data_IF_905660242616
#
_entry.id   IF_905660242616
#
_cell.length_a   1.000
_cell.length_b   1.000
_cell.length_c   1.000
_cell.angle_alpha   90.00
_cell.angle_beta   90.00
_cell.angle_gamma   90.00
#
_symmetry.space_group_name_H-M   'P 1'
#
loop_
_entity.id
_entity.type
_entity.pdbx_description
1 polymer ?
#
# COMPACT_ATOMS: atom_id res chain seq x y z
N UNK A 1 -17.61 11.16 -27.47
CA UNK A 1 -16.59 11.99 -26.68
C UNK A 1 -18.01 11.95 -25.63
N UNK A 2 -18.74 12.95 -26.37
CA UNK A 2 -19.85 13.91 -24.73
C UNK A 2 -19.93 12.76 -23.79
N UNK A 3 -20.29 11.42 -24.22
CA UNK A 3 -20.37 10.14 -23.31
C UNK A 3 -19.43 9.53 -22.86
N UNK A 4 -18.19 9.73 -23.05
CA UNK A 4 -16.96 9.46 -22.27
C UNK A 4 -17.06 10.69 -21.11
N UNK A 5 -17.34 11.78 -21.34
CA UNK A 5 -16.89 13.16 -20.89
C UNK A 5 -17.71 12.91 -19.59
N UNK A 6 -19.31 12.50 -19.96
CA UNK A 6 -20.04 12.33 -18.69
C UNK A 6 -20.27 11.33 -17.96
N UNK A 7 -19.50 9.86 -18.48
CA UNK A 7 -19.48 8.73 -17.67
C UNK A 7 -17.99 8.81 -16.73
N UNK A 8 -16.86 9.75 -17.29
CA UNK A 8 -15.88 9.79 -16.52
C UNK A 8 -16.25 10.88 -15.31
N UNK A 9 -17.54 12.16 -15.38
CA UNK A 9 -17.56 13.20 -14.64
C UNK A 9 -18.62 12.09 -13.56
N UNK A 10 -19.31 11.66 -13.82
CA UNK A 10 -20.23 10.38 -13.13
C UNK A 10 -19.07 10.08 -12.19
N UNK A 11 -18.22 9.06 -12.58
CA UNK A 11 -16.94 8.35 -11.65
C UNK A 11 -16.39 9.29 -10.71
N UNK A 12 -16.25 10.27 -11.28
CA UNK A 12 -15.64 11.49 -10.24
C UNK A 12 -16.32 11.75 -9.28
N UNK A 13 -17.83 11.70 -9.64
CA UNK A 13 -18.75 12.26 -8.41
C UNK A 13 -19.23 11.59 -7.34
N UNK A 14 -18.69 10.19 -7.95
CA UNK A 14 -18.98 9.37 -7.09
C UNK A 14 -18.03 8.82 -6.24
N UNK A 15 -16.91 9.13 -6.30
CA UNK A 15 -15.63 9.20 -5.33
C UNK A 15 -15.60 10.58 -4.42
N UNK A 16 -16.20 11.50 -5.08
CA UNK A 16 -15.74 12.76 -4.28
C UNK A 16 -16.67 13.52 -4.79
N UNK A 17 -17.82 13.79 -4.55
CA UNK A 17 -18.54 15.34 -4.67
C UNK A 17 -18.06 16.65 -4.30
N UNK A 18 -17.00 16.49 -2.97
CA UNK A 18 -16.83 18.26 -3.34
C UNK A 18 -15.93 18.63 -4.67
N UNK A 19 -14.87 17.65 -5.06
CA UNK A 19 -14.25 17.94 -6.13
C UNK A 19 -15.00 17.71 -7.75
N UNK A 20 -15.51 16.73 -7.52
CA UNK A 20 -16.64 16.65 -8.69
C UNK A 20 -17.90 18.04 -8.99
N UNK A 21 -18.34 18.58 -7.88
CA UNK A 21 -19.05 19.48 -8.10
C UNK A 21 -18.27 21.00 -8.37
N UNK A 22 -16.74 20.90 -8.65
CA UNK A 22 -15.97 21.96 -9.03
C UNK A 22 -15.33 21.28 -10.81
N UNK A 23 -16.05 20.47 -11.37
CA UNK A 23 -15.47 19.92 -13.07
C UNK A 23 -16.67 19.95 -13.71
N UNK A 24 -16.93 20.63 -14.96
CA UNK A 24 -17.39 20.66 -15.83
C UNK A 24 -16.19 20.11 -17.18
N UNK A 25 -17.00 19.09 -18.25
CA UNK A 25 -16.17 18.94 -19.28
C UNK A 25 -16.80 19.73 -20.52
N UNK A 26 -15.25 19.83 -20.67
CA UNK A 26 -15.57 21.24 -21.93
C UNK A 26 -15.30 20.23 -23.13
N UNK A 27 -16.13 19.97 -24.27
CA UNK A 27 -16.49 19.25 -25.59
C UNK A 27 -16.04 20.73 -26.69
N UNK A 28 -15.17 20.28 -27.23
CA UNK A 28 -14.71 20.97 -28.62
C UNK A 28 -16.00 20.94 -29.32
N UNK A 29 -16.60 21.71 -30.17
CA UNK A 29 -17.37 22.44 -30.68
C UNK A 29 -16.79 21.38 -32.83
N UNK A 30 -17.75 21.43 -32.99
CA UNK A 30 -17.98 20.19 -33.90
C UNK A 30 -16.22 21.22 -35.21
N UNK A 31 -17.06 22.46 -35.44
CA UNK A 31 -16.39 23.51 -36.16
C UNK A 31 -14.91 23.56 -35.93
N UNK A 32 -14.62 23.11 -34.46
CA UNK A 32 -13.16 22.88 -33.92
C UNK A 32 -12.11 21.90 -34.16
N UNK A 33 -12.78 20.79 -34.59
CA UNK A 33 -12.55 20.13 -35.04
C UNK A 33 -11.30 19.70 -35.91
N UNK A 34 -10.18 19.53 -35.90
CA UNK A 34 -9.43 18.85 -36.67
C UNK A 34 -9.26 17.06 -36.32
N UNK A 35 -9.50 16.29 -37.49
CA UNK A 35 -9.75 14.79 -37.15
C UNK A 35 -7.99 14.54 -36.25
N UNK A 36 -6.87 15.43 -36.63
CA UNK A 36 -5.12 15.25 -36.04
C UNK A 36 -5.70 15.84 -34.56
N UNK A 37 -6.85 16.67 -33.68
CA UNK A 37 -7.10 17.57 -32.94
C UNK A 37 -7.97 16.18 -32.04
N UNK A 38 -8.45 15.88 -32.51
CA UNK A 38 -9.69 15.03 -31.98
C UNK A 38 -8.65 14.46 -30.33
N UNK A 39 -8.19 13.58 -30.64
CA UNK A 39 -7.42 13.06 -29.44
C UNK A 39 -6.33 13.58 -28.53
N UNK A 40 -6.06 14.94 -29.06
CA UNK A 40 -5.47 15.91 -28.24
C UNK A 40 -6.15 16.79 -27.02
N UNK A 41 -7.41 17.19 -27.13
CA UNK A 41 -8.19 18.05 -26.52
C UNK A 41 -9.19 17.94 -25.85
N UNK A 42 -9.22 16.42 -25.12
CA UNK A 42 -9.91 16.58 -24.39
C UNK A 42 -9.91 16.74 -23.10
N UNK A 43 -10.24 18.04 -22.66
CA UNK A 43 -9.79 19.04 -21.80
C UNK A 43 -11.01 18.64 -20.23
N UNK A 44 -11.05 17.91 -19.42
CA UNK A 44 -12.16 18.49 -18.49
C UNK A 44 -11.30 19.72 -17.63
N UNK A 45 -12.17 21.00 -17.55
CA UNK A 45 -11.64 22.11 -16.66
C UNK A 45 -12.61 22.01 -15.72
N UNK A 46 -12.29 22.65 -14.49
CA UNK A 46 -13.41 22.94 -13.61
C UNK A 46 -14.08 23.94 -13.72
N UNK A 47 -14.77 24.60 -12.58
CA UNK A 47 -15.81 26.19 -12.44
C UNK A 47 -14.82 27.34 -12.60
N UNK A 48 -13.43 27.14 -12.51
CA UNK A 48 -12.95 28.39 -12.83
C UNK A 48 -12.19 28.24 -14.47
N UNK A 49 -12.51 27.29 -15.08
CA UNK A 49 -11.61 26.96 -16.47
C UNK A 49 -10.61 26.50 -16.37
N UNK A 50 -9.95 25.83 -15.49
CA UNK A 50 -8.33 25.56 -14.76
C UNK A 50 -8.53 24.23 -15.22
N UNK A 51 -7.71 24.43 -16.59
CA UNK A 51 -7.22 22.54 -17.20
C UNK A 51 -6.76 21.83 -15.98
N UNK A 52 -6.85 20.20 -16.40
CA UNK A 52 -6.41 19.23 -15.24
C UNK A 52 -5.04 19.43 -14.78
N UNK A 53 -3.80 19.89 -17.03
CA UNK A 53 -2.50 19.65 -16.45
C UNK A 53 -2.07 20.99 -15.51
N UNK A 54 -2.87 22.03 -14.88
CA UNK A 54 -2.91 22.99 -13.87
C UNK A 54 -3.26 22.51 -12.66
N UNK A 55 -4.10 21.96 -12.19
CA UNK A 55 -4.50 21.47 -10.56
C UNK A 55 -3.15 20.29 -10.49
N UNK A 56 -3.55 20.55 -8.60
CA UNK A 56 -2.59 19.77 -8.04
C UNK A 56 -2.86 18.45 -8.56
N UNK A 57 -1.68 17.91 -8.09
CA UNK A 57 -1.40 15.83 -7.91
C UNK A 57 -2.25 15.05 -7.84
N UNK A 58 -3.30 15.67 -6.49
CA UNK A 58 -4.28 14.59 -6.23
C UNK A 58 -5.32 14.74 -7.10
N UNK A 59 -5.96 15.51 -7.95
CA UNK A 59 -6.95 15.64 -8.64
C UNK A 59 -7.01 14.91 -9.73
N UNK A 60 -5.35 15.25 -9.84
CA UNK A 60 -4.55 14.58 -11.31
C UNK A 60 -4.90 12.88 -11.22
N UNK A 61 -4.55 12.83 -10.27
CA UNK A 61 -4.61 11.14 -9.99
C UNK A 61 -5.91 10.24 -9.65
N UNK A 62 -7.08 11.15 -9.17
CA UNK A 62 -7.97 10.77 -8.86
C UNK A 62 -9.02 10.94 -10.62
N UNK A 63 -8.67 11.69 -11.45
CA UNK A 63 -9.09 11.35 -12.58
C UNK A 63 -8.00 10.27 -13.27
N UNK A 64 -6.91 9.89 -13.58
CA UNK A 64 -6.76 8.23 -13.55
C UNK A 64 -7.17 7.28 -12.88
N UNK A 65 -7.50 7.26 -11.85
CA UNK A 65 -7.95 6.07 -11.00
C UNK A 65 -9.23 5.91 -12.23
N UNK A 66 -10.51 7.41 -11.98
CA UNK A 66 -11.87 7.10 -12.53
C UNK A 66 -11.50 6.63 -14.23
N UNK A 67 -10.11 7.26 -14.77
CA UNK A 67 -9.87 6.44 -16.59
C UNK A 67 -9.82 5.11 -16.30
N UNK A 68 -9.13 4.70 -15.34
CA UNK A 68 -8.91 3.06 -15.08
C UNK A 68 -10.46 2.27 -15.09
N UNK A 69 -11.03 2.94 -13.72
CA UNK A 69 -12.33 1.95 -13.93
C UNK A 69 -12.86 2.30 -14.97
N UNK A 70 -13.45 3.14 -15.65
CA UNK A 70 -13.95 3.12 -16.72
C UNK A 70 -13.40 2.52 -17.84
N UNK A 71 -12.25 2.40 -17.91
CA UNK A 71 -11.66 1.59 -19.16
C UNK A 71 -11.93 0.08 -18.76
N UNK A 72 -11.65 -0.35 -17.58
CA UNK A 72 -12.39 -1.41 -16.95
C UNK A 72 -13.47 -2.02 -17.59
N UNK A 73 -14.41 -1.04 -17.28
CA UNK A 73 -16.17 -1.44 -17.37
C UNK A 73 -16.02 -1.78 -19.34
N UNK A 74 -15.42 -0.26 -19.51
CA UNK A 74 -15.60 -0.40 -21.22
C UNK A 74 -15.28 -1.94 -21.62
N UNK A 75 -14.11 -1.84 -21.19
CA UNK A 75 -13.61 -3.57 -21.85
C UNK A 75 -14.47 -5.42 -21.63
N UNK A 76 -14.82 -5.02 -20.31
CA UNK A 76 -15.66 -6.06 -19.86
C UNK A 76 -16.72 -5.94 -21.22
N UNK A 77 -17.52 -5.23 -21.95
CA UNK A 77 -18.96 -4.83 -22.43
C UNK A 77 -18.01 -4.91 -24.03
N UNK A 78 -16.86 -5.36 -24.45
CA UNK A 78 -16.18 -5.96 -25.50
C UNK A 78 -16.99 -7.21 -25.80
N UNK A 79 -16.64 -7.86 -27.19
CA UNK A 79 -16.71 -9.08 -27.79
C UNK A 79 -15.46 -9.44 -27.86
N UNK A 80 -14.89 -8.62 -28.68
CA UNK A 80 -12.99 -8.60 -29.38
C UNK A 80 -11.94 -7.53 -28.60
N UNK A 81 -11.55 -8.01 -27.91
CA UNK A 81 -10.55 -7.38 -26.73
C UNK A 81 -9.61 -7.62 -26.87
N UNK A 82 -8.75 -6.46 -27.83
CA UNK A 82 -7.22 -6.48 -27.95
C UNK A 82 -6.44 -6.29 -26.95
N UNK A 83 -5.46 -7.00 -26.69
CA UNK A 83 -4.63 -7.43 -25.84
C UNK A 83 -3.82 -5.76 -25.41
N UNK A 84 -3.57 -5.62 -24.47
CA UNK A 84 -2.96 -4.53 -23.57
C UNK A 84 -2.20 -4.51 -22.26
N UNK A 85 -1.20 -3.89 -22.20
CA UNK A 85 -0.63 -3.83 -21.16
C UNK A 85 -0.25 -2.29 -20.62
N UNK A 86 -0.74 -2.09 -19.88
CA UNK A 86 -0.49 -0.49 -18.75
C UNK A 86 0.71 -0.78 -17.73
N UNK A 87 1.73 0.09 -18.38
CA UNK A 87 2.91 0.03 -17.26
C UNK A 87 2.83 1.03 -16.63
N UNK A 88 2.84 1.22 -15.02
CA UNK A 88 2.78 2.39 -14.51
C UNK A 88 3.59 2.44 -13.30
N UNK A 89 4.31 3.86 -13.22
CA UNK A 89 4.83 3.94 -12.11
C UNK A 89 4.81 4.91 -10.94
N UNK A 90 4.81 4.36 -9.70
CA UNK A 90 4.24 5.12 -8.14
C UNK A 90 3.15 5.93 -8.52
N UNK A 91 2.44 5.01 -8.94
CA UNK A 91 1.03 5.52 -9.34
C UNK A 91 -0.16 6.16 -7.54
N UNK A 92 0.56 5.95 -6.51
CA UNK A 92 0.24 6.60 -5.39
C UNK A 92 1.04 7.64 -4.75
N UNK A 93 2.05 8.05 -5.50
CA UNK A 93 2.68 9.22 -5.20
C UNK A 93 1.90 10.42 -4.93
N UNK A 94 1.78 11.33 -3.92
CA UNK A 94 1.34 12.13 -3.35
C UNK A 94 -0.23 11.94 -3.13
N UNK A 95 -0.70 10.77 -2.95
CA UNK A 95 -1.99 10.54 -2.47
C UNK A 95 -2.03 10.03 -0.97
N UNK A 96 -3.33 10.48 -0.57
CA UNK A 96 -3.94 10.04 0.96
C UNK A 96 -4.20 8.13 0.98
N UNK A 97 -3.78 7.94 1.97
CA UNK A 97 -3.72 5.96 1.91
C UNK A 97 -5.20 5.61 1.52
N UNK A 98 -6.07 6.34 1.61
CA UNK A 98 -7.48 5.72 1.73
C UNK A 98 -7.10 5.51 -0.09
N UNK A 99 -7.25 6.88 -0.60
CA UNK A 99 -6.70 7.42 -2.60
C UNK A 99 -5.93 5.91 -2.62
N UNK A 100 -4.97 5.69 -2.16
CA UNK A 100 -3.98 4.62 -2.66
C UNK A 100 -4.88 3.10 -2.76
N UNK A 101 -5.68 3.05 -1.37
CA UNK A 101 -6.16 1.66 -1.27
C UNK A 101 -7.14 1.67 -2.61
N UNK A 102 -8.24 2.94 -2.61
CA UNK A 102 -9.03 2.99 -3.84
C UNK A 102 -8.77 2.76 -5.17
N UNK A 103 -7.31 2.84 -5.31
CA UNK A 103 -6.65 2.74 -6.73
C UNK A 103 -6.11 1.73 -6.84
N UNK A 104 -5.34 0.60 -6.17
CA UNK A 104 -5.03 -0.46 -6.23
C UNK A 104 -6.43 -1.32 -6.79
N UNK A 105 -7.49 -1.28 -5.66
CA UNK A 105 -8.49 -1.90 -6.15
C UNK A 105 -9.52 -1.87 -7.58
N UNK A 106 -9.19 -0.44 -8.23
CA UNK A 106 -8.93 -0.33 -9.18
C UNK A 106 -8.31 -0.90 -10.29
N UNK A 107 -6.98 -1.10 -10.09
CA UNK A 107 -5.96 -1.87 -10.75
C UNK A 107 -6.41 -3.12 -10.81
N UNK A 108 -6.78 -3.45 -9.74
CA UNK A 108 -7.03 -4.88 -9.55
C UNK A 108 -8.35 -5.53 -10.52
N UNK A 109 -8.83 -4.25 -10.22
CA UNK A 109 -10.56 -4.62 -11.27
C UNK A 109 -10.31 -4.88 -12.93
N UNK A 110 -9.37 -3.97 -13.27
CA UNK A 110 -8.66 -3.39 -14.51
C UNK A 110 -7.98 -4.56 -14.93
N UNK A 111 -7.09 -5.08 -14.12
CA UNK A 111 -6.69 -6.61 -14.39
C UNK A 111 -6.71 -7.73 -14.33
N UNK A 112 -8.50 -7.92 -14.36
CA UNK A 112 -8.93 -9.02 -14.52
C UNK A 112 -9.77 -8.83 -15.70
N UNK A 113 -9.74 -7.95 -16.35
CA UNK A 113 -10.32 -7.50 -17.81
C UNK A 113 -9.47 -8.69 -18.75
N UNK A 114 -10.48 -9.54 -19.64
CA UNK A 114 -9.44 -10.09 -20.76
C UNK A 114 -8.57 -9.42 -21.75
N UNK A 115 -7.31 -10.15 -21.98
CA UNK A 115 -6.15 -9.67 -22.53
C UNK A 115 -5.64 -8.56 -21.67
N UNK A 116 -5.67 -7.83 -20.57
CA UNK A 116 -5.45 -7.19 -20.02
C UNK A 116 -4.22 -7.60 -19.23
N UNK A 117 -2.75 -7.05 -19.17
CA UNK A 117 -1.78 -6.95 -17.96
C UNK A 117 -1.33 -5.77 -17.45
N UNK A 118 -1.45 -5.98 -16.10
CA UNK A 118 -1.09 -4.55 -15.62
C UNK A 118 0.52 -4.71 -14.93
N UNK A 119 1.18 -3.77 -15.12
CA UNK A 119 2.85 -3.82 -14.36
C UNK A 119 2.75 -2.39 -13.46
N UNK A 120 3.02 -2.28 -11.82
CA UNK A 120 2.81 -1.34 -11.76
C UNK A 120 4.17 -1.35 -10.89
N UNK A 121 5.09 -0.21 -10.68
CA UNK A 121 5.92 0.05 -9.35
C UNK A 121 5.96 0.48 -8.28
N UNK A 122 5.96 0.58 -7.10
CA UNK A 122 5.38 1.15 -6.04
C UNK A 122 6.71 1.10 -5.09
N UNK A 123 6.61 2.07 -3.91
CA UNK A 123 7.74 2.27 -3.21
C UNK A 123 6.32 2.65 -1.22
N UNK A 124 5.08 2.05 -1.95
CA UNK A 124 4.02 1.81 -0.99
C UNK A 124 3.60 0.52 -0.29
N UNK A 125 4.00 0.44 1.10
CA UNK A 125 3.85 -0.96 1.97
C UNK A 125 2.31 -1.13 2.33
N UNK A 126 1.43 0.66 2.18
CA UNK A 126 -0.13 0.48 2.30
C UNK A 126 -0.01 -0.20 0.80
N UNK A 127 0.30 -0.28 -0.49
CA UNK A 127 0.10 -0.89 -1.72
C UNK A 127 0.35 -2.41 -1.69
N UNK A 128 1.42 -3.23 -1.30
CA UNK A 128 2.16 -4.01 -1.11
C UNK A 128 0.73 -4.92 -0.32
N UNK A 129 0.30 -4.33 0.90
CA UNK A 129 -0.66 -5.13 1.84
C UNK A 129 -1.72 -5.28 0.70
N UNK A 130 -2.13 -4.95 0.02
CA UNK A 130 -3.54 -4.95 -0.70
C UNK A 130 -3.25 -5.85 -1.81
N UNK A 131 -2.01 -6.42 -2.10
CA UNK A 131 -1.75 -7.12 -2.97
C UNK A 131 -1.54 -8.85 -2.55
N UNK A 132 -2.21 -9.83 -3.94
CA UNK A 132 -1.62 -11.39 -3.55
C UNK A 132 -0.10 -11.33 -3.70
N UNK A 133 0.22 -12.37 -2.30
CA UNK A 133 2.31 -12.53 -2.55
C UNK A 133 2.41 -12.97 -3.95
N UNK A 134 1.61 -13.67 -4.28
CA UNK A 134 2.23 -14.21 -5.90
C UNK A 134 2.17 -13.09 -7.12
N UNK A 135 1.64 -11.70 -6.74
CA UNK A 135 1.53 -10.88 -7.67
C UNK A 135 3.59 -10.06 -7.33
N UNK A 136 3.58 -9.86 -6.21
CA UNK A 136 4.88 -9.22 -5.86
C UNK A 136 6.16 -9.53 -6.77
N UNK A 137 6.88 -9.13 -7.18
CA UNK A 137 8.41 -8.82 -7.44
C UNK A 137 8.96 -8.05 -6.78
N UNK A 138 10.05 -8.22 -6.27
CA UNK A 138 11.28 -7.74 -5.90
C UNK A 138 11.90 -7.14 -6.47
N UNK A 139 12.31 -5.59 -6.55
CA UNK A 139 13.96 -5.17 -7.17
C UNK A 139 14.68 -5.16 -6.28
N UNK A 140 16.19 -5.94 -6.62
CA UNK A 140 17.66 -5.68 -6.24
C UNK A 140 18.19 -5.32 -6.69
N UNK A 141 19.44 -4.61 -6.12
CA UNK A 141 20.55 -4.35 -6.81
C UNK A 141 21.53 -4.98 -6.11
N UNK A 142 21.99 -6.10 -7.41
CA UNK A 142 23.27 -6.92 -6.46
C UNK A 142 24.60 -6.43 -7.61
N UNK A 143 25.42 -5.74 -7.00
CA UNK A 143 26.93 -5.79 -7.82
C UNK A 143 26.69 -4.78 -9.41
N UNK A 144 26.09 -3.92 -8.84
CA UNK A 144 25.21 -2.76 -10.01
C UNK A 144 24.38 -3.43 -10.72
N UNK A 145 24.16 -4.49 -10.83
CA UNK A 145 23.37 -5.16 -11.67
C UNK A 145 21.53 -5.25 -10.82
N UNK A 146 21.09 -4.48 -11.93
CA UNK A 146 19.19 -4.92 -11.31
C UNK A 146 18.60 -6.21 -11.53
N UNK A 147 18.24 -7.10 -10.51
CA UNK A 147 17.46 -8.14 -10.67
C UNK A 147 15.90 -8.29 -10.22
N UNK A 148 15.13 -8.86 -11.16
CA UNK A 148 13.83 -8.73 -10.73
C UNK A 148 13.79 -10.38 -9.69
N UNK A 149 13.03 -10.60 -8.50
CA UNK A 149 13.07 -11.73 -8.21
C UNK A 149 11.78 -12.00 -7.66
N UNK A 150 10.82 -12.87 -7.66
CA UNK A 150 9.85 -13.27 -6.94
C UNK A 150 10.10 -13.12 -5.44
N UNK A 151 8.89 -12.86 -5.19
CA UNK A 151 8.83 -12.63 -3.57
C UNK A 151 8.74 -14.01 -3.12
N UNK A 152 9.38 -14.50 -2.05
CA UNK A 152 9.27 -16.19 -1.74
C UNK A 152 8.82 -15.78 -0.03
N UNK A 153 8.64 -16.68 0.31
CA UNK A 153 8.65 -16.58 2.19
C UNK A 153 9.83 -17.02 2.70
N UNK A 154 10.31 -15.65 3.53
CA UNK A 154 11.84 -15.75 3.55
C UNK A 154 12.03 -16.51 5.28
N UNK A 155 11.40 -15.88 6.68
CA UNK A 155 12.05 -16.36 8.01
C UNK A 155 11.09 -16.90 8.42
N UNK A 156 9.51 -16.66 7.55
CA UNK A 156 8.47 -16.53 8.31
C UNK A 156 8.20 -18.45 6.87
N UNK A 157 7.63 -19.54 7.67
CA UNK A 157 7.31 -20.59 6.73
C UNK A 157 5.95 -20.24 5.48
N UNK A 158 5.57 -19.31 5.95
CA UNK A 158 4.32 -18.61 5.15
C UNK A 158 4.15 -17.45 4.25
N UNK A 159 3.06 -17.03 3.66
CA UNK A 159 3.80 -15.57 2.98
C UNK A 159 2.79 -13.94 4.01
N UNK A 160 4.01 -13.49 4.60
CA UNK A 160 3.83 -12.40 5.18
C UNK A 160 4.06 -11.05 4.04
N UNK A 161 3.18 -10.48 4.12
CA UNK A 161 3.17 -8.82 3.89
C UNK A 161 4.12 -7.83 4.46
N UNK A 162 3.88 -8.40 5.66
CA UNK A 162 4.78 -7.45 6.49
C UNK A 162 6.58 -7.66 6.60
N UNK A 163 6.65 -9.25 6.23
CA UNK A 163 8.37 -9.68 6.02
C UNK A 163 8.64 -9.19 4.55
N UNK A 164 7.41 -8.85 3.61
CA UNK A 164 7.99 -8.61 2.46
C UNK A 164 8.15 -7.10 2.70
N UNK A 165 7.45 -6.00 3.18
CA UNK A 165 7.96 -4.92 3.81
C UNK A 165 9.24 -4.25 4.22
N UNK A 166 9.34 -5.51 5.25
CA UNK A 166 10.35 -5.30 6.42
C UNK A 166 11.82 -5.38 5.09
N UNK A 167 11.86 -6.23 4.39
CA UNK A 167 12.89 -6.47 3.06
C UNK A 167 12.81 -5.99 2.25
N UNK A 168 11.58 -5.13 1.39
CA UNK A 168 11.61 -3.88 0.56
C UNK A 168 11.91 -2.40 0.97
N UNK A 169 11.60 -2.60 1.93
CA UNK A 169 11.48 -0.67 2.59
C UNK A 169 12.07 -0.68 3.67
N UNK A 170 12.35 -1.91 4.28
CA UNK A 170 12.79 -1.67 5.57
C UNK A 170 11.58 -0.91 6.90
N UNK A 171 10.63 -1.09 6.42
CA UNK A 171 9.91 -0.97 7.52
C UNK A 171 9.66 -1.77 8.57
N UNK A 172 10.20 -0.92 9.50
CA UNK A 172 9.91 -1.11 10.97
C UNK A 172 8.24 -1.45 11.70
N UNK A 173 7.84 -2.15 11.58
CA UNK A 173 6.37 -2.35 12.34
C UNK A 173 6.04 -3.45 13.51
N UNK A 174 4.86 -2.55 14.01
CA UNK A 174 4.63 -3.42 15.30
C UNK A 174 4.07 -4.51 14.61
N UNK A 175 3.38 -4.84 13.42
CA UNK A 175 2.57 -5.83 12.82
C UNK A 175 3.53 -6.93 12.79
N UNK A 176 4.44 -6.28 12.41
CA UNK A 176 5.70 -7.36 12.21
C UNK A 176 6.90 -8.37 13.10
N UNK A 177 6.86 -7.80 13.98
CA UNK A 177 7.10 -7.82 15.50
C UNK A 177 6.33 -8.61 16.42
N UNK A 178 4.70 -8.83 16.12
CA UNK A 178 3.54 -9.19 16.76
C UNK A 178 3.67 -10.91 15.84
N UNK A 179 3.93 -10.57 14.69
CA UNK A 179 3.88 -12.16 13.79
C UNK A 179 5.35 -12.74 13.93
N UNK A 180 6.16 -12.40 14.05
CA UNK A 180 7.39 -13.46 14.19
C UNK A 180 6.90 -13.37 15.65
N UNK A 181 6.90 -12.53 17.21
CA UNK A 181 6.25 -13.26 18.36
C UNK A 181 5.57 -14.60 18.28
N UNK A 182 4.68 -14.34 17.38
CA UNK A 182 3.37 -14.92 17.64
C UNK A 182 4.05 -16.62 16.79
N UNK A 183 4.69 -16.40 15.86
CA UNK A 183 4.96 -17.69 15.17
C UNK A 183 6.15 -18.36 16.24
N UNK A 184 7.04 -17.69 16.78
CA UNK A 184 7.98 -18.55 17.57
C UNK A 184 7.21 -19.35 19.09
N UNK A 185 6.29 -18.44 19.36
CA UNK A 185 5.55 -18.86 20.78
C UNK A 185 4.47 -19.80 19.84
N UNK A 186 3.85 -20.29 18.80
CA UNK A 186 3.12 -20.82 18.30
C UNK A 186 3.85 -22.13 18.01
N UNK A 187 5.40 -22.31 17.52
CA UNK A 187 6.41 -23.28 17.58
C UNK A 187 6.89 -24.02 19.08
N UNK A 188 6.11 -22.94 20.10
CA UNK A 188 6.66 -23.52 21.39
C UNK A 188 8.44 -23.20 21.46
N UNK A 189 8.79 -22.13 20.70
CA UNK A 189 10.33 -22.20 21.22
C UNK A 189 10.53 -20.80 21.96
N UNK A 190 9.84 -20.10 22.46
CA UNK A 190 9.97 -19.30 23.33
C UNK A 190 11.19 -19.17 24.63
N UNK A 191 10.96 -20.24 25.41
CA UNK A 191 12.08 -20.48 26.15
C UNK A 191 13.24 -20.60 25.00
N UNK A 192 12.97 -21.10 24.43
CA UNK A 192 14.67 -21.22 23.84
C UNK A 192 15.00 -20.28 23.11
N UNK A 193 14.22 -19.34 22.83
CA UNK A 193 14.20 -18.19 22.07
C UNK A 193 14.85 -17.03 23.45
N UNK A 194 14.25 -16.69 24.58
CA UNK A 194 14.47 -16.45 25.72
C UNK A 194 16.18 -16.58 26.26
N UNK A 195 16.72 -17.52 26.13
CA UNK A 195 17.52 -18.57 26.51
C UNK A 195 19.31 -17.17 26.40
N UNK A 196 19.98 -17.41 27.59
CA UNK A 196 21.03 -16.23 26.96
C UNK A 196 21.12 -15.14 26.83
N UNK A 197 19.56 -14.57 26.70
CA UNK A 197 19.69 -12.77 25.81
C UNK A 197 19.68 -12.27 27.31
N UNK A 198 19.97 -10.78 27.07
CA UNK A 198 20.27 -9.91 27.96
C UNK A 198 18.74 -9.22 28.65
N UNK A 199 18.78 -9.11 29.52
CA UNK A 199 17.27 -8.67 30.06
C UNK A 199 17.06 -7.64 31.00
N UNK A 200 16.00 -6.47 31.08
CA UNK A 200 15.58 -5.35 31.35
C UNK A 200 14.56 -5.21 32.36
N UNK A 201 14.63 -4.39 32.95
CA UNK A 201 13.54 -4.43 33.94
C UNK A 201 12.42 -3.87 33.61
N UNK A 202 10.93 -4.14 33.71
CA UNK A 202 9.65 -4.30 33.39
C UNK A 202 8.61 -3.84 34.54
N UNK A 203 8.05 -3.23 34.70
CA UNK A 203 7.18 -2.74 36.01
C UNK A 203 5.90 -3.47 35.04
N UNK A 204 5.44 -4.60 35.79
CA UNK A 204 3.94 -5.11 35.43
C UNK A 204 3.02 -4.59 36.62
N UNK A 205 1.69 -3.75 36.32
CA UNK A 205 1.04 -3.61 37.09
C UNK A 205 -0.50 -5.28 37.19
N UNK A 206 -0.16 -5.14 38.70
CA UNK A 206 -0.63 -6.45 38.83
C UNK A 206 -2.78 -5.79 38.87
N UNK A 207 -3.53 -7.40 39.04
CA UNK A 207 -4.99 -6.39 39.09
C UNK A 207 -5.35 -5.84 40.11
N UNK A 208 -4.64 -6.27 41.26
CA UNK A 208 -4.90 -5.74 43.06
C UNK A 208 -4.10 -4.30 42.83
N UNK A 209 -3.86 -3.65 41.76
CA UNK A 209 -3.01 -2.34 41.80
C UNK A 209 -1.39 -2.33 41.73
N UNK A 210 -1.20 -3.71 42.58
CA UNK A 210 0.60 -3.29 42.57
C UNK A 210 1.62 -3.40 41.58
N UNK A 211 1.90 -2.71 41.87
CA UNK A 211 3.81 -2.62 40.71
C UNK A 211 4.67 -3.70 40.65
N UNK A 212 4.74 -4.67 40.34
CA UNK A 212 5.83 -5.60 40.42
C UNK A 212 7.08 -5.54 39.46
N UNK A 213 8.02 -5.85 39.55
CA UNK A 213 9.08 -5.98 38.46
C UNK A 213 9.68 -6.53 38.49
N UNK A 214 9.91 -6.98 37.03
CA UNK A 214 10.45 -8.24 36.58
C UNK A 214 11.63 -8.28 35.56
N UNK A 215 12.32 -9.01 34.94
CA UNK A 215 13.72 -8.64 34.23
C UNK A 215 12.79 -9.71 33.22
N UNK A 216 13.01 -8.76 31.94
CA UNK A 216 12.48 -9.59 30.99
C UNK A 216 13.41 -9.11 30.18
N UNK A 217 13.42 -10.21 28.28
CA UNK A 217 14.13 -10.04 27.25
C UNK A 217 13.32 -8.38 26.81
N UNK A 218 14.18 -8.23 25.69
CA UNK A 218 13.93 -6.76 24.61
C UNK A 218 12.43 -7.17 24.09
N UNK A 219 12.29 -8.44 23.40
CA UNK A 219 11.25 -8.97 22.88
C UNK A 219 10.08 -8.72 23.55
N UNK A 220 10.24 -9.40 24.68
CA UNK A 220 8.57 -9.71 25.40
C UNK A 220 8.57 -7.71 26.09
N UNK A 221 9.59 -7.15 26.29
CA UNK A 221 9.35 -5.70 26.90
C UNK A 221 8.19 -4.95 25.92
N UNK A 222 9.33 -5.14 24.47
CA UNK A 222 8.07 -4.72 23.64
C UNK A 222 6.97 -5.09 23.11
N UNK A 223 6.62 -6.63 23.60
CA UNK A 223 5.57 -7.29 23.30
C UNK A 223 3.92 -6.71 24.01
N UNK A 224 5.11 -6.76 25.44
CA UNK A 224 3.69 -6.26 26.44
C UNK A 224 3.46 -4.44 26.10
N UNK A 225 4.41 -3.66 26.04
CA UNK A 225 3.84 -2.78 25.59
C UNK A 225 2.96 -2.10 24.58
N UNK A 226 2.86 -3.05 23.41
CA UNK A 226 2.21 -2.87 22.15
C UNK A 226 1.04 -3.27 22.82
N UNK A 227 0.80 -4.85 23.61
CA UNK A 227 -0.35 -4.83 24.23
C UNK A 227 -1.11 -4.15 25.48
N UNK A 228 -0.56 -3.61 26.29
CA UNK A 228 -0.65 -2.95 27.33
C UNK A 228 -0.18 -1.31 27.45
N UNK A 229 -0.59 -0.71 26.30
CA UNK A 229 -0.61 0.99 26.38
C UNK A 229 -0.72 1.30 27.47
N UNK A 230 -1.81 1.25 28.63
CA UNK A 230 -2.27 1.66 29.69
C UNK A 230 -0.87 1.77 30.71
N UNK A 231 0.20 0.80 30.35
CA UNK A 231 1.07 0.92 31.37
C UNK A 231 2.23 1.67 30.91
N UNK A 232 1.44 3.11 31.98
CA UNK A 232 2.85 4.15 31.99
C UNK A 232 3.71 4.41 32.34
N UNK A 233 4.50 3.05 33.77
CA UNK A 233 5.35 2.98 34.22
C UNK A 233 6.22 2.81 33.87
N UNK A 234 6.53 1.89 32.43
CA UNK A 234 7.76 2.17 31.69
C UNK A 234 7.96 2.77 30.88
N UNK A 235 9.20 2.77 30.04
CA UNK A 235 9.93 3.61 29.24
C UNK A 235 8.92 3.37 27.83
N UNK A 236 8.77 3.96 26.67
CA UNK A 236 8.30 3.66 25.59
C UNK A 236 9.38 3.15 24.73
N UNK A 237 9.77 1.74 24.02
CA UNK A 237 10.37 1.52 23.29
C UNK A 237 10.70 2.34 22.22
N UNK A 238 11.62 2.82 21.81
CA UNK A 238 12.25 3.07 20.39
C UNK A 238 12.16 2.59 19.32
N UNK A 239 12.21 3.18 18.23
CA UNK A 239 11.97 3.01 16.70
C UNK A 239 13.51 1.85 16.63
N UNK A 240 14.31 2.13 16.93
CA UNK A 240 15.47 1.28 16.88
C UNK A 240 15.78 -0.45 18.01
N UNK A 241 14.93 0.21 19.41
CA UNK A 241 14.45 -1.27 20.11
C UNK A 241 13.88 -2.12 19.64
N UNK A 242 12.48 -1.30 18.81
CA UNK A 242 11.67 -2.79 17.42
C UNK A 242 12.33 -2.95 17.06
N UNK A 243 13.51 -2.77 16.05
CA UNK A 243 14.24 -3.11 15.25
C UNK A 243 14.89 -4.15 15.39
N UNK A 244 15.75 -3.72 16.25
CA UNK A 244 17.13 -4.68 17.08
C UNK A 244 15.94 -6.04 17.54
N UNK A 245 15.09 -5.84 17.88
CA UNK A 245 13.74 -7.16 18.49
C UNK A 245 13.32 -7.87 17.17
N UNK A 246 13.52 -6.82 16.02
CA UNK A 246 12.78 -7.93 14.95
C UNK A 246 13.71 -8.75 14.39
N UNK A 247 15.38 -7.93 14.94
CA UNK A 247 16.54 -8.35 13.74
C UNK A 247 16.68 -9.95 14.62
N UNK A 248 16.55 -9.79 16.26
CA UNK A 248 16.81 -11.00 16.75
C UNK A 248 15.84 -11.85 16.77
N UNK A 249 14.52 -12.08 16.61
CA UNK A 249 13.90 -12.78 16.10
C UNK A 249 13.88 -13.48 14.66
N UNK A 250 14.22 -12.74 13.50
CA UNK A 250 14.86 -13.11 12.37
C UNK A 250 15.95 -14.10 12.45
N UNK A 251 16.99 -13.17 13.28
CA UNK A 251 17.87 -14.47 13.64
C UNK A 251 17.96 -16.02 14.23
N UNK A 252 17.06 -16.03 14.90
CA UNK A 252 16.37 -17.08 15.55
C UNK A 252 15.61 -18.54 14.78
N UNK A 253 15.03 -17.70 14.17
CA UNK A 253 14.00 -17.99 13.01
C UNK A 253 14.64 -19.35 11.76
#
# INVERSE_FOLDING_TARGET
MQDVASRTLEKIQDMNREIAGSLTPIIPTTDSLKWADVFKSVSIAGDENIPINKRGSGVKRLILLNFFRAEAERRKALENIPSIIYAIEEPETSQHTEHQRKLIKAFLDLAETANTQLIITTHSAVLVKELDFRHLRLIKLHNSIKTIEQVLPNKLPYPSLNEVNFLAFSEVTEEYHNELYGYIELEGKMENYRFGKATMPYKKIEKNGTINTKNIVLTDYIRHQIHHPENTHNERFSLQNLKDSIDLMRDFI
#
